data_IF_090485014019
#
_entry.id   IF_090485014019
#
_cell.length_a   1.000
_cell.length_b   1.000
_cell.length_c   1.000
_cell.angle_alpha   90.00
_cell.angle_beta   90.00
_cell.angle_gamma   90.00
#
_symmetry.space_group_name_H-M   'P 1'
#
loop_
_entity.id
_entity.type
_entity.pdbx_description
1 polymer ?
#
# COMPACT_ATOMS: atom_id res chain seq x y z
N UNK A 1 -22.14 16.01 2.83
CA UNK A 1 -20.86 15.51 2.34
C UNK A 1 -21.23 13.71 2.54
N UNK A 2 -21.46 13.34 4.25
CA UNK A 2 -21.34 11.71 4.42
C UNK A 2 -22.39 10.86 3.00
N UNK A 3 -23.28 11.81 2.74
CA UNK A 3 -24.59 11.48 2.05
C UNK A 3 -23.99 11.17 0.47
N UNK A 4 -23.64 12.21 -0.16
CA UNK A 4 -22.44 12.17 -1.21
C UNK A 4 -21.67 10.94 -1.23
N UNK A 5 -20.60 10.70 -0.40
CA UNK A 5 -19.76 9.74 -0.10
C UNK A 5 -20.43 7.78 -0.26
N UNK A 6 -21.75 7.89 0.70
CA UNK A 6 -22.47 7.02 0.53
C UNK A 6 -22.81 6.70 -0.97
N UNK A 7 -23.42 7.66 -1.57
CA UNK A 7 -23.79 7.04 -2.82
C UNK A 7 -23.03 7.00 -3.93
N UNK A 8 -21.20 6.93 -3.62
CA UNK A 8 -20.50 6.85 -4.39
C UNK A 8 -20.20 4.67 -3.89
N UNK A 9 -20.31 4.83 -2.61
CA UNK A 9 -20.01 3.45 -2.29
C UNK A 9 -20.73 3.48 -0.61
N UNK A 10 -22.00 2.25 -0.93
CA UNK A 10 -22.54 1.82 0.34
C UNK A 10 -21.63 1.35 1.32
N UNK A 11 -21.39 2.04 2.59
CA UNK A 11 -20.74 1.50 3.63
C UNK A 11 -21.33 0.26 3.92
N UNK A 12 -20.06 -1.37 3.92
CA UNK A 12 -20.73 -1.88 5.00
C UNK A 12 -20.93 -2.26 6.45
N UNK A 13 -22.05 -2.79 7.17
CA UNK A 13 -21.48 -2.93 8.62
C UNK A 13 -20.34 -4.08 8.98
N UNK A 14 -19.40 -3.47 9.37
CA UNK A 14 -17.84 -4.14 9.28
C UNK A 14 -18.01 -3.91 11.14
N UNK A 15 -17.37 -4.91 12.15
CA UNK A 15 -17.21 -4.48 13.24
C UNK A 15 -15.57 -3.76 13.55
N UNK A 16 -15.76 -2.73 14.77
CA UNK A 16 -14.49 -2.20 14.27
C UNK A 16 -13.25 -2.56 14.92
N UNK A 17 -13.44 -3.51 15.19
CA UNK A 17 -12.37 -4.58 15.39
C UNK A 17 -11.49 -5.49 14.24
N UNK A 18 -11.94 -5.76 13.08
CA UNK A 18 -11.82 -6.08 12.17
C UNK A 18 -11.31 -4.98 11.23
N UNK A 19 -11.81 -3.73 11.10
CA UNK A 19 -11.71 -2.64 10.20
C UNK A 19 -10.32 -1.92 10.66
N UNK A 20 -9.77 -1.89 11.78
CA UNK A 20 -8.53 -1.59 12.84
C UNK A 20 -7.86 -2.71 12.04
N UNK A 21 -7.89 -3.89 12.76
CA UNK A 21 -6.85 -4.49 12.24
C UNK A 21 -6.83 -4.90 10.51
N UNK A 22 -7.14 -4.74 9.86
CA UNK A 22 -6.82 -4.54 8.09
C UNK A 22 -6.04 -3.42 8.00
N UNK A 23 -6.62 -1.89 8.83
CA UNK A 23 -5.91 -0.59 8.51
C UNK A 23 -4.32 -1.39 9.26
N UNK A 24 -4.18 -1.56 10.03
CA UNK A 24 -3.03 -2.38 10.71
C UNK A 24 -2.11 -3.06 10.00
N UNK A 25 -2.46 -3.89 9.34
CA UNK A 25 -2.07 -4.81 8.22
C UNK A 25 -1.43 -4.44 6.99
N UNK A 26 -2.35 -3.71 6.41
CA UNK A 26 -2.59 -2.13 5.05
C UNK A 26 -1.23 -1.40 5.94
N UNK A 27 -0.70 -1.01 6.77
CA UNK A 27 0.04 -0.14 7.07
C UNK A 27 1.77 -1.16 7.33
N UNK A 28 1.31 -1.80 8.05
CA UNK A 28 2.71 -3.03 8.43
C UNK A 28 3.09 -3.75 6.92
N UNK A 29 2.44 -3.89 5.53
CA UNK A 29 2.45 -4.24 4.24
C UNK A 29 3.56 -2.80 3.46
N UNK A 30 2.75 -1.96 4.23
CA UNK A 30 3.49 -0.35 3.34
C UNK A 30 4.94 -0.32 3.91
N UNK A 31 5.18 -0.71 5.39
CA UNK A 31 6.32 -0.48 5.86
C UNK A 31 7.56 -1.46 5.32
N UNK A 32 7.38 -2.80 5.33
CA UNK A 32 7.54 -3.98 4.99
C UNK A 32 8.36 -3.75 3.49
N UNK A 33 7.14 -3.11 2.52
CA UNK A 33 7.73 -2.83 1.06
C UNK A 33 8.24 -1.49 1.14
N UNK A 34 8.43 -0.69 1.89
CA UNK A 34 9.28 0.36 1.81
C UNK A 34 10.36 0.03 2.20
N UNK A 35 10.73 -0.67 3.16
CA UNK A 35 12.03 -0.54 3.86
C UNK A 35 12.58 -1.62 1.96
N UNK A 36 11.89 -2.71 1.61
CA UNK A 36 12.15 -3.57 1.02
C UNK A 36 12.39 -2.46 -0.36
N UNK A 37 12.30 -1.69 -0.83
CA UNK A 37 12.41 -0.40 -1.75
C UNK A 37 13.39 -0.18 -1.71
N UNK A 38 13.94 0.33 -0.21
CA UNK A 38 14.92 1.38 -0.25
C UNK A 38 16.18 0.15 0.15
N UNK A 39 16.01 -0.93 0.74
CA UNK A 39 16.93 -1.68 0.56
C UNK A 39 17.35 -2.57 -0.93
N UNK A 40 16.32 -2.25 -1.97
CA UNK A 40 16.85 -2.73 -3.31
C UNK A 40 17.48 -1.56 -3.89
N UNK A 41 17.31 -0.18 -3.43
CA UNK A 41 18.03 0.80 -3.98
C UNK A 41 19.12 1.11 -3.77
N UNK A 42 19.32 1.29 -2.29
CA UNK A 42 20.62 1.13 -1.59
C UNK A 42 21.94 -0.27 -2.26
N UNK A 43 21.78 -1.64 -2.43
CA UNK A 43 22.12 -2.52 -2.82
C UNK A 43 22.68 -2.52 -3.94
N UNK A 44 23.96 -2.76 -4.68
CA UNK A 44 24.33 -2.73 -6.02
C UNK A 44 24.02 -3.70 -6.82
N UNK A 45 23.55 -4.03 -7.52
CA UNK A 45 23.65 -5.17 -8.62
C UNK A 45 23.86 -5.72 -8.14
N UNK A 46 25.23 -5.95 -8.46
CA UNK A 46 26.57 -7.22 -8.84
C UNK A 46 26.26 -7.66 -7.36
N UNK A 47 25.53 -7.40 -6.45
CA UNK A 47 25.88 -8.17 -5.17
C UNK A 47 24.29 -8.53 -4.89
N UNK A 48 23.33 -8.03 -5.92
CA UNK A 48 21.77 -8.78 -5.96
C UNK A 48 21.61 -10.20 -6.60
N UNK A 49 20.87 -10.73 -5.90
CA UNK A 49 20.63 -12.39 -6.56
C UNK A 49 19.90 -12.35 -8.04
N UNK A 50 20.64 -13.14 -8.66
CA UNK A 50 20.07 -12.94 -9.76
C UNK A 50 18.78 -12.84 -10.60
N UNK A 51 17.94 -14.00 -9.35
CA UNK A 51 16.43 -13.48 -10.18
C UNK A 51 15.98 -12.20 -9.36
N UNK A 52 16.61 -11.37 -8.48
CA UNK A 52 15.69 -10.03 -8.89
C UNK A 52 16.51 -9.05 -9.51
N UNK A 53 18.07 -9.18 -9.89
CA UNK A 53 18.63 -8.41 -11.43
C UNK A 53 17.86 -8.65 -12.48
N UNK A 54 17.28 -10.03 -12.41
CA UNK A 54 16.85 -10.19 -14.16
C UNK A 54 15.18 -9.79 -13.92
N UNK A 55 14.45 -9.35 -13.35
CA UNK A 55 12.90 -8.75 -13.14
C UNK A 55 13.12 -7.33 -12.69
N UNK A 56 14.39 -6.75 -13.18
CA UNK A 56 14.84 -5.43 -12.26
C UNK A 56 14.10 -4.65 -11.55
N UNK A 57 14.06 -5.44 -10.43
CA UNK A 57 12.84 -5.11 -9.14
C UNK A 57 13.23 -3.85 -8.47
N UNK A 58 14.51 -3.38 -8.60
CA UNK A 58 15.07 -2.08 -7.89
C UNK A 58 14.24 -1.05 -8.86
N UNK A 59 14.44 -0.97 -10.24
CA UNK A 59 14.05 0.17 -10.72
C UNK A 59 12.49 0.23 -10.85
N UNK A 60 11.92 -1.12 -11.01
CA UNK A 60 10.58 -1.56 -10.60
C UNK A 60 9.78 -0.48 -9.66
N UNK A 61 10.40 -0.58 -8.59
CA UNK A 61 9.93 0.02 -6.94
C UNK A 61 10.60 1.47 -7.23
N UNK A 62 11.51 1.59 -7.48
CA UNK A 62 11.84 3.07 -7.61
C UNK A 62 10.91 3.97 -8.40
N UNK A 63 9.93 3.63 -9.16
CA UNK A 63 9.01 4.20 -9.94
C UNK A 63 7.59 4.39 -9.64
N UNK A 64 7.19 5.70 -9.53
CA UNK A 64 5.66 5.93 -8.57
C UNK A 64 4.50 5.16 -9.23
N UNK A 65 4.45 4.41 -10.43
CA UNK A 65 3.44 4.26 -11.37
C UNK A 65 3.00 2.49 -10.00
N UNK A 66 3.72 1.32 -9.51
CA UNK A 66 3.42 0.35 -8.92
C UNK A 66 3.04 0.79 -7.14
N UNK A 67 3.17 1.95 -6.84
CA UNK A 67 2.84 2.84 -5.57
C UNK A 67 1.35 2.97 -5.91
N UNK A 68 1.22 3.91 -6.93
CA UNK A 68 -0.15 4.23 -7.17
C UNK A 68 -1.04 3.06 -7.84
N UNK A 69 -0.52 1.96 -8.34
CA UNK A 69 -1.34 0.43 -8.69
C UNK A 69 -1.84 -0.09 -7.28
N UNK A 70 -0.80 0.00 -6.66
CA UNK A 70 -0.87 -1.01 -5.04
C UNK A 70 -1.74 0.35 -4.18
N UNK A 71 -2.06 1.28 -4.20
CA UNK A 71 -3.09 2.22 -3.33
C UNK A 71 -4.60 2.04 -4.25
N UNK A 72 -4.51 2.15 -5.15
CA UNK A 72 -5.43 2.06 -6.13
C UNK A 72 -6.23 0.31 -5.56
N UNK A 73 -5.51 -0.74 -5.54
CA UNK A 73 -6.40 -2.12 -5.60
C UNK A 73 -6.74 -2.21 -3.81
N UNK A 74 -5.84 -1.65 -3.20
CA UNK A 74 -6.11 -0.78 -1.49
C UNK A 74 -7.08 -0.32 -1.56
N UNK A 75 -7.83 0.67 -2.40
CA UNK A 75 -8.62 1.48 -2.25
C UNK A 75 -10.02 0.59 -2.68
N UNK A 76 -9.69 -0.27 -3.79
CA UNK A 76 -10.93 -1.14 -4.44
C UNK A 76 -11.72 -2.22 -3.54
N UNK A 77 -10.46 -2.86 -3.15
CA UNK A 77 -10.84 -3.99 -1.86
C UNK A 77 -11.66 -3.28 -0.32
N UNK A 78 -11.55 -1.74 -0.43
CA UNK A 78 -12.06 -1.15 1.05
C UNK A 78 -13.50 -1.42 0.28
N UNK A 79 -13.87 -1.06 2.08
CA UNK A 79 -15.35 -1.19 2.42
C UNK A 79 -16.38 -0.72 2.59
N UNK A 80 -15.75 0.67 2.69
CA UNK A 80 -16.03 2.25 2.58
C UNK A 80 -15.52 3.28 2.21
N UNK A 81 -15.74 4.42 1.95
CA UNK A 81 -15.37 5.82 1.28
C UNK A 81 -13.77 5.95 2.43
N UNK A 82 -14.51 6.36 3.50
CA UNK A 82 -13.79 6.57 4.63
C UNK A 82 -12.32 5.81 5.06
N UNK A 83 -12.83 4.48 5.05
CA UNK A 83 -11.53 3.56 4.86
C UNK A 83 -10.90 3.10 4.05
N UNK A 84 -11.25 3.60 2.68
CA UNK A 84 -10.54 3.22 1.67
C UNK A 84 -9.44 4.30 1.83
N UNK A 85 -10.08 5.38 2.15
CA UNK A 85 -9.02 6.62 2.11
C UNK A 85 -8.00 6.64 3.24
N UNK A 86 -8.23 5.94 4.45
CA UNK A 86 -7.52 5.53 5.55
C UNK A 86 -6.71 4.68 5.43
N UNK A 87 -7.35 3.62 4.79
CA UNK A 87 -5.98 2.69 4.18
C UNK A 87 -5.17 2.98 3.68
N UNK A 88 -5.40 3.82 2.58
CA UNK A 88 -4.20 4.27 1.53
C UNK A 88 -3.09 4.89 1.76
N UNK A 89 -4.21 6.44 2.94
CA UNK A 89 -2.89 6.83 3.85
C UNK A 89 -2.32 6.28 4.77
N UNK A 90 -2.16 5.47 5.36
CA UNK A 90 -1.62 4.31 5.83
C UNK A 90 -0.81 3.35 5.26
N UNK A 91 -0.95 3.41 4.42
CA UNK A 91 0.33 2.19 3.25
C UNK A 91 1.24 3.31 2.91
N UNK A 92 0.71 4.34 2.67
CA UNK A 92 1.85 5.59 1.84
C UNK A 92 2.74 6.19 3.05
N UNK A 93 1.91 6.20 4.84
CA UNK A 93 3.06 6.46 5.74
C UNK A 93 4.17 5.44 5.87
N UNK A 94 3.51 4.62 5.94
CA UNK A 94 4.26 3.21 6.09
C UNK A 94 5.30 3.19 5.30
N UNK A 95 5.11 2.78 3.73
CA UNK A 95 6.26 3.07 2.76
C UNK A 95 7.26 4.44 2.78
N UNK A 96 6.67 5.28 2.89
CA UNK A 96 7.48 6.68 2.80
C UNK A 96 7.94 6.80 4.46
N UNK A 97 7.57 6.14 5.57
CA UNK A 97 8.18 6.51 6.80
C UNK A 97 8.98 5.49 7.05
N UNK A 98 9.25 4.10 6.58
CA UNK A 98 9.95 3.44 6.89
C UNK A 98 11.45 3.30 5.93
#
# INVERSE_FOLDING_TARGET
MVDFLNEIRRPTRISLSKKFLYSVLIFIAGVILGVVSKALDTTPSNYLPYLLEMFDLSNFFSRIGIWIFLAVMISVCSKSPVQSALNVLLFFIGMVGS
#
